data_IF_713113252503
#
_entry.id   IF_713113252503
#
_cell.length_a   1.000
_cell.length_b   1.000
_cell.length_c   1.000
_cell.angle_alpha   90.00
_cell.angle_beta   90.00
_cell.angle_gamma   90.00
#
_symmetry.space_group_name_H-M   'P 1'
#
loop_
_entity.id
_entity.type
_entity.pdbx_description
1 polymer ?
#
# COMPACT_ATOMS: atom_id res chain seq x y z
N UNK A 1 -16.35 -13.56 -44.61
CA UNK A 1 -17.35 -13.00 -44.02
C UNK A 1 -17.23 -12.25 -43.15
N UNK A 2 -17.34 -10.89 -43.41
CA UNK A 2 -17.40 -9.41 -42.70
C UNK A 2 -18.03 -9.42 -41.41
N UNK A 3 -17.18 -10.02 -39.96
CA UNK A 3 -17.35 -9.85 -38.72
C UNK A 3 -17.68 -8.23 -38.16
N UNK A 4 -18.91 -8.00 -38.02
CA UNK A 4 -19.14 -6.38 -37.89
C UNK A 4 -18.38 -5.71 -36.36
N UNK A 5 -17.21 -4.92 -36.44
CA UNK A 5 -17.22 -4.18 -35.42
C UNK A 5 -18.13 -3.01 -35.22
N UNK A 6 -19.29 -2.97 -35.07
CA UNK A 6 -20.22 -2.35 -34.41
C UNK A 6 -20.40 -2.25 -33.10
N UNK A 7 -19.73 -3.25 -32.38
CA UNK A 7 -20.07 -3.57 -30.72
C UNK A 7 -18.82 -2.52 -30.28
N UNK A 8 -17.05 -2.75 -30.96
CA UNK A 8 -16.01 -1.69 -30.39
C UNK A 8 -16.40 -0.42 -30.51
N UNK A 9 -17.28 0.18 -32.44
CA UNK A 9 -17.40 1.44 -31.86
C UNK A 9 -18.22 1.72 -31.55
N UNK A 10 -19.39 1.09 -30.71
CA UNK A 10 -20.70 1.34 -29.74
C UNK A 10 -20.22 1.80 -28.02
N UNK A 11 -18.85 1.26 -28.52
CA UNK A 11 -18.23 1.45 -26.87
C UNK A 11 -17.13 2.25 -27.17
N UNK A 12 -16.40 2.48 -28.05
CA UNK A 12 -16.24 3.89 -28.41
C UNK A 12 -16.68 5.31 -28.34
N UNK A 13 -17.61 5.29 -28.69
CA UNK A 13 -19.04 6.14 -29.03
C UNK A 13 -19.16 6.40 -27.64
N UNK A 14 -19.58 5.39 -26.75
CA UNK A 14 -19.92 5.45 -25.50
C UNK A 14 -19.15 6.43 -24.00
N UNK A 15 -17.92 5.59 -24.68
CA UNK A 15 -16.74 6.23 -23.76
C UNK A 15 -16.26 7.48 -24.19
N UNK A 16 -16.57 8.35 -25.70
CA UNK A 16 -16.58 9.43 -26.31
C UNK A 16 -17.09 10.20 -25.42
N UNK A 17 -18.80 10.13 -25.22
CA UNK A 17 -19.85 10.94 -24.54
C UNK A 17 -19.15 10.88 -23.06
N UNK A 18 -18.90 9.99 -22.38
CA UNK A 18 -18.29 10.11 -21.05
C UNK A 18 -17.67 11.09 -20.97
N UNK A 19 -16.08 10.77 -21.61
CA UNK A 19 -15.23 12.13 -21.86
C UNK A 19 -15.72 13.40 -22.04
N UNK A 20 -16.58 13.43 -22.57
CA UNK A 20 -17.41 14.70 -23.04
C UNK A 20 -18.22 15.37 -21.98
N UNK A 21 -18.83 14.57 -21.31
CA UNK A 21 -19.85 14.86 -20.06
C UNK A 21 -18.86 15.29 -18.92
N UNK A 22 -17.49 14.70 -18.58
CA UNK A 22 -16.82 15.06 -17.82
C UNK A 22 -15.95 16.71 -18.36
N UNK A 23 -15.76 16.85 -19.83
CA UNK A 23 -15.30 18.07 -19.92
C UNK A 23 -16.22 19.01 -19.83
N UNK A 24 -17.81 18.77 -19.88
CA UNK A 24 -18.38 19.90 -19.40
C UNK A 24 -18.49 20.04 -18.58
N UNK A 25 -18.09 18.93 -17.02
CA UNK A 25 -18.50 19.45 -16.06
C UNK A 25 -17.57 19.95 -15.97
N UNK A 26 -16.22 20.22 -15.94
CA UNK A 26 -15.35 21.29 -15.62
C UNK A 26 -15.19 22.22 -16.45
N UNK A 27 -15.97 22.63 -17.57
CA UNK A 27 -16.44 24.29 -17.77
C UNK A 27 -17.29 24.77 -17.05
N UNK A 28 -18.43 23.63 -16.13
CA UNK A 28 -19.41 24.82 -15.80
C UNK A 28 -19.03 25.03 -14.29
N UNK A 29 -17.84 24.74 -13.82
CA UNK A 29 -16.91 24.88 -12.34
C UNK A 29 -16.68 26.16 -12.49
N UNK A 30 -16.66 27.13 -13.60
CA UNK A 30 -16.53 28.39 -13.41
C UNK A 30 -17.20 29.52 -13.03
N UNK A 31 -18.37 28.62 -12.87
CA UNK A 31 -19.49 29.26 -12.41
C UNK A 31 -19.70 29.01 -10.79
N UNK A 32 -18.30 29.22 -9.69
CA UNK A 32 -17.91 29.41 -8.54
C UNK A 32 -18.53 30.87 -7.98
N UNK A 33 -19.59 31.03 -7.90
CA UNK A 33 -19.83 32.19 -7.17
C UNK A 33 -19.09 32.90 -6.57
N UNK A 34 -17.93 33.92 -7.31
CA UNK A 34 -17.91 34.70 -6.50
C UNK A 34 -18.80 35.77 -5.37
N UNK A 35 -18.81 34.99 -4.47
CA UNK A 35 -18.92 35.51 -2.88
C UNK A 35 -18.17 36.95 -2.96
N UNK A 36 -19.07 37.97 -3.53
CA UNK A 36 -18.71 39.51 -3.26
C UNK A 36 -18.67 39.63 -1.71
N UNK A 37 -17.52 39.28 -1.54
CA UNK A 37 -17.51 39.99 -0.40
C UNK A 37 -17.75 41.81 -0.29
N UNK A 38 -18.27 42.44 0.05
CA UNK A 38 -18.84 43.87 0.14
C UNK A 38 -17.50 44.58 0.39
N UNK A 39 -17.15 44.96 0.12
CA UNK A 39 -16.20 46.46 0.49
C UNK A 39 -16.34 46.66 1.96
N UNK A 40 -15.82 46.42 3.22
CA UNK A 40 -16.06 47.28 4.22
C UNK A 40 -17.27 48.68 4.12
N UNK A 41 -18.11 47.63 5.07
CA UNK A 41 -18.61 48.57 5.78
C UNK A 41 -17.99 49.20 7.04
N UNK A 42 -17.79 50.43 6.81
CA UNK A 42 -16.97 50.93 7.89
C UNK A 42 -17.78 51.04 9.49
N UNK A 43 -17.26 50.00 10.17
CA UNK A 43 -17.34 50.29 11.47
C UNK A 43 -17.50 51.60 12.44
N UNK A 44 -19.00 51.63 11.93
CA UNK A 44 -19.20 52.80 13.06
C UNK A 44 -18.30 52.95 14.17
N UNK A 45 -17.64 54.13 14.49
CA UNK A 45 -17.68 54.45 15.64
C UNK A 45 -18.21 53.81 16.52
N UNK A 46 -17.76 53.42 17.91
CA UNK A 46 -18.59 53.22 19.14
C UNK A 46 -19.19 54.40 19.62
N UNK A 47 -20.46 54.39 19.47
CA UNK A 47 -21.14 55.57 20.01
C UNK A 47 -20.35 55.70 21.73
N UNK A 48 -19.89 56.56 21.65
CA UNK A 48 -19.65 57.65 23.40
C UNK A 48 -20.28 56.83 24.48
N UNK A 49 -19.80 55.99 25.20
CA UNK A 49 -20.26 55.72 26.53
C UNK A 49 -19.56 56.67 27.67
N UNK A 50 -19.83 57.33 28.28
CA UNK A 50 -19.74 58.67 29.35
C UNK A 50 -19.33 57.70 30.36
N UNK A 51 -18.12 57.57 30.58
CA UNK A 51 -17.28 57.27 32.07
C UNK A 51 -16.46 58.12 32.71
N UNK A 52 -16.46 58.71 33.92
CA UNK A 52 -15.83 60.07 34.74
C UNK A 52 -13.70 59.53 34.50
N UNK A 53 -13.46 60.74 34.82
CA UNK A 53 -11.95 60.83 34.48
C UNK A 53 -10.93 60.40 35.14
N UNK A 54 -10.19 59.30 35.73
CA UNK A 54 -8.93 59.22 35.69
C UNK A 54 -8.12 58.44 34.66
N UNK A 55 -7.13 59.14 33.82
CA UNK A 55 -6.66 58.83 32.70
C UNK A 55 -7.23 58.37 31.60
N UNK A 56 -7.39 59.15 31.05
CA UNK A 56 -7.94 59.18 29.50
C UNK A 56 -6.71 58.34 28.75
N UNK A 57 -5.58 58.51 28.79
CA UNK A 57 -4.30 57.72 27.96
C UNK A 57 -4.49 56.18 28.42
N UNK A 58 -4.76 55.71 29.92
CA UNK A 58 -4.41 54.48 29.92
C UNK A 58 -5.43 54.05 29.72
N UNK A 59 -6.95 54.32 29.52
CA UNK A 59 -8.41 53.92 28.83
C UNK A 59 -8.26 53.51 27.35
N UNK A 60 -7.81 54.58 26.28
CA UNK A 60 -7.38 54.57 25.27
C UNK A 60 -6.30 53.25 24.71
N UNK A 61 -5.40 53.09 25.28
CA UNK A 61 -4.31 51.81 25.21
C UNK A 61 -5.04 50.90 25.60
N UNK A 62 -5.89 50.46 26.45
CA UNK A 62 -6.62 49.41 26.93
C UNK A 62 -7.31 48.77 25.77
N UNK A 63 -8.37 49.95 25.37
CA UNK A 63 -8.94 49.52 24.09
C UNK A 63 -8.46 49.11 22.78
N UNK A 64 -7.22 49.72 22.46
CA UNK A 64 -6.20 49.01 21.66
C UNK A 64 -5.82 47.70 21.90
N UNK A 65 -5.17 47.59 22.95
CA UNK A 65 -4.85 46.44 23.77
C UNK A 65 -5.65 45.19 23.32
N UNK A 66 -7.08 45.56 23.45
CA UNK A 66 -8.57 44.78 23.44
C UNK A 66 -8.68 44.19 22.03
N UNK A 67 -8.56 45.29 21.24
CA UNK A 67 -8.99 45.44 19.79
C UNK A 67 -7.66 43.95 18.81
N UNK A 68 -6.65 44.59 19.26
CA UNK A 68 -5.47 43.72 19.33
C UNK A 68 -5.57 42.48 19.43
N UNK A 69 -6.01 41.97 20.83
CA UNK A 69 -6.38 40.51 21.00
C UNK A 69 -7.13 39.60 20.27
N UNK A 70 -8.26 40.99 19.99
CA UNK A 70 -9.27 40.10 19.25
C UNK A 70 -8.80 40.06 17.59
N UNK A 71 -7.99 40.86 17.40
CA UNK A 71 -7.77 40.44 15.68
C UNK A 71 -6.96 39.21 15.62
N UNK A 72 -5.78 39.49 17.10
CA UNK A 72 -5.30 38.15 16.88
C UNK A 72 -5.34 37.03 16.73
N UNK A 73 -6.93 36.82 17.83
CA UNK A 73 -7.78 35.18 17.55
C UNK A 73 -8.67 35.27 16.47
N UNK A 74 -9.19 36.56 15.81
CA UNK A 74 -9.40 36.00 14.62
C UNK A 74 -8.10 35.66 13.12
N UNK A 75 -7.17 36.16 13.12
CA UNK A 75 -6.39 35.20 12.59
C UNK A 75 -4.92 34.16 12.54
N UNK A 76 -5.72 33.76 14.39
CA UNK A 76 -5.21 32.30 14.64
C UNK A 76 -6.74 31.42 14.48
N UNK A 77 -7.34 31.84 14.52
CA UNK A 77 -8.69 30.93 13.90
C UNK A 77 -8.51 30.92 12.48
N UNK A 78 -8.31 31.72 11.51
CA UNK A 78 -8.07 31.86 10.10
C UNK A 78 -6.78 31.03 9.84
N UNK A 79 -5.69 30.88 10.68
CA UNK A 79 -4.51 30.42 10.76
C UNK A 79 -5.03 28.42 11.01
N UNK A 80 -5.10 28.45 11.57
CA UNK A 80 -5.44 26.61 12.39
C UNK A 80 -6.77 25.94 10.60
N UNK A 81 -8.01 27.09 11.09
CA UNK A 81 -8.78 26.46 9.41
C UNK A 81 -7.88 26.16 8.03
N UNK A 82 -6.75 26.83 7.44
CA UNK A 82 -5.95 26.91 6.78
C UNK A 82 -5.09 25.28 6.71
N UNK A 83 -5.05 25.19 7.69
CA UNK A 83 -3.71 24.10 8.45
C UNK A 83 -4.80 22.86 8.27
N UNK A 84 -5.96 22.71 8.88
CA UNK A 84 -7.18 21.94 8.59
C UNK A 84 -7.21 21.39 7.20
N UNK A 85 -7.30 22.89 6.00
CA UNK A 85 -7.87 22.61 4.29
C UNK A 85 -6.28 21.77 4.09
N UNK A 86 -4.95 22.24 4.76
CA UNK A 86 -3.57 21.58 3.77
C UNK A 86 -3.87 19.77 4.59
N UNK A 87 -3.87 20.09 5.52
CA UNK A 87 -4.50 18.49 5.83
C UNK A 87 -5.59 17.56 4.93
N UNK A 88 -6.41 17.88 5.31
CA UNK A 88 -7.41 17.59 3.77
C UNK A 88 -6.72 17.37 2.44
N UNK A 89 -6.05 18.82 2.08
CA UNK A 89 -5.31 18.70 0.86
C UNK A 89 -4.52 17.35 0.54
N UNK A 90 -3.51 16.88 1.55
CA UNK A 90 -2.82 16.25 1.48
C UNK A 90 -3.19 14.55 2.00
N UNK A 91 -4.10 14.43 2.14
CA UNK A 91 -5.02 13.47 2.34
C UNK A 91 -5.59 12.59 1.15
N UNK A 92 -6.37 13.23 0.72
CA UNK A 92 -6.80 13.41 -1.01
C UNK A 92 -4.98 13.35 -1.59
N UNK A 93 -4.78 14.06 -2.09
CA UNK A 93 -3.01 14.12 -2.47
C UNK A 93 -2.72 12.45 -2.66
N UNK A 94 -2.73 12.03 -1.14
CA UNK A 94 -1.96 10.38 -0.87
C UNK A 94 -2.93 9.70 -1.20
N UNK A 95 -4.43 9.37 -1.46
CA UNK A 95 -5.24 8.84 -1.65
C UNK A 95 -5.39 8.74 -3.40
N UNK A 96 -4.94 10.05 -3.99
CA UNK A 96 -5.06 10.15 -5.68
C UNK A 96 -3.80 9.53 -6.19
N UNK A 97 -2.94 9.18 -5.67
CA UNK A 97 -1.07 8.54 -5.24
C UNK A 97 -1.59 7.26 -5.46
N UNK A 98 -2.32 6.70 -4.28
CA UNK A 98 -2.34 4.93 -3.88
C UNK A 98 -3.32 4.03 -5.13
N UNK A 99 -4.24 5.89 -5.57
CA UNK A 99 -5.23 5.25 -6.54
C UNK A 99 -4.69 4.72 -8.12
N UNK A 100 -3.70 5.72 -8.45
CA UNK A 100 -3.03 6.05 -9.99
C UNK A 100 -2.08 4.81 -9.59
N UNK A 101 -1.13 4.25 -8.59
CA UNK A 101 -0.52 3.12 -8.48
C UNK A 101 -1.41 1.97 -8.96
N UNK A 102 -2.76 1.74 -8.21
CA UNK A 102 -2.87 0.53 -8.42
C UNK A 102 -3.24 0.74 -9.70
N UNK A 103 -4.17 1.61 -10.51
CA UNK A 103 -4.29 1.82 -12.12
C UNK A 103 -3.29 1.20 -12.39
N UNK A 104 -2.04 1.78 -12.42
CA UNK A 104 -0.96 1.37 -13.20
C UNK A 104 -0.86 0.15 -13.27
N UNK A 105 -0.84 -0.51 -11.81
CA UNK A 105 -0.75 -1.75 -11.94
C UNK A 105 -1.37 -2.68 -12.75
N UNK A 106 -3.00 -2.46 -12.74
CA UNK A 106 -3.99 -3.00 -13.39
C UNK A 106 -3.84 -3.02 -14.88
N UNK A 107 -3.30 -1.87 -15.31
CA UNK A 107 -2.84 -1.74 -16.84
C UNK A 107 -1.91 -2.56 -17.19
N UNK A 108 -0.85 -2.50 -16.49
CA UNK A 108 -0.02 -3.28 -16.30
C UNK A 108 -0.10 -5.02 -16.47
N UNK A 109 -1.05 -5.72 -16.13
CA UNK A 109 -1.59 -6.96 -15.85
C UNK A 109 -2.36 -7.29 -17.11
N UNK A 110 -3.46 -6.51 -17.21
CA UNK A 110 -4.36 -6.18 -18.22
C UNK A 110 -3.45 -6.39 -19.57
N UNK A 111 -2.76 -5.48 -19.74
CA UNK A 111 -1.32 -5.26 -20.93
C UNK A 111 -0.77 -6.71 -21.47
N UNK A 112 -0.02 -7.35 -20.07
CA UNK A 112 0.42 -9.01 -20.09
C UNK A 112 -0.52 -10.06 -20.59
N UNK A 113 -1.89 -9.95 -20.00
CA UNK A 113 -2.87 -10.68 -20.57
C UNK A 113 -3.37 -10.54 -21.61
N UNK A 114 -3.26 -9.50 -22.20
CA UNK A 114 -3.66 -9.10 -24.10
C UNK A 114 -1.92 -9.57 -24.97
N UNK A 115 -0.63 -9.60 -24.40
CA UNK A 115 -0.01 -10.16 -25.09
C UNK A 115 0.16 -11.45 -25.03
N UNK A 116 -0.18 -11.85 -24.20
CA UNK A 116 -0.39 -13.60 -23.86
C UNK A 116 -1.78 -14.16 -24.62
N UNK A 117 -3.16 -13.78 -24.96
CA UNK A 117 -3.96 -13.75 -25.87
C UNK A 117 -3.30 -13.53 -27.19
N UNK A 118 -2.85 -12.66 -27.42
CA UNK A 118 -2.28 -12.32 -29.01
C UNK A 118 -1.26 -13.53 -28.96
N UNK A 119 -0.64 -13.57 -28.60
CA UNK A 119 0.52 -15.15 -28.76
C UNK A 119 -0.61 -16.70 -29.27
N UNK A 120 -1.31 -16.69 -28.40
CA UNK A 120 -2.41 -17.64 -28.16
C UNK A 120 -3.40 -17.45 -29.65
N UNK A 121 -4.01 -16.57 -29.86
CA UNK A 121 -4.38 -16.23 -31.32
C UNK A 121 -3.17 -16.67 -32.66
N UNK A 122 -2.24 -16.24 -32.48
CA UNK A 122 -1.56 -16.39 -33.92
C UNK A 122 -0.47 -17.61 -33.76
N UNK A 123 -0.67 -18.35 -32.45
CA UNK A 123 -0.62 -20.11 -32.35
C UNK A 123 -1.23 -20.54 -33.42
N UNK A 124 -2.71 -20.09 -32.83
CA UNK A 124 -4.48 -20.79 -33.13
C UNK A 124 -4.22 -20.82 -34.88
N UNK A 125 -3.61 -19.47 -35.13
CA UNK A 125 -3.60 -18.93 -36.74
C UNK A 125 -2.64 -19.84 -37.49
N UNK A 126 -1.47 -20.15 -37.32
CA UNK A 126 -0.58 -20.75 -37.86
C UNK A 126 -0.90 -22.82 -37.92
N UNK A 127 -1.97 -23.09 -36.77
CA UNK A 127 -2.61 -24.13 -37.06
C UNK A 127 -3.30 -24.71 -37.86
N UNK A 128 -4.52 -23.20 -38.15
CA UNK A 128 -5.11 -23.42 -39.20
C UNK A 128 -4.84 -23.23 -40.94
N UNK A 129 -3.79 -22.63 -40.80
CA UNK A 129 -2.93 -22.57 -42.01
C UNK A 129 -2.34 -23.74 -42.42
N UNK A 130 -2.14 -24.57 -41.52
CA UNK A 130 -1.27 -26.04 -41.91
C UNK A 130 -2.35 -26.80 -42.17
N UNK A 131 -3.59 -26.91 -41.05
CA UNK A 131 -4.37 -27.33 -41.98
C UNK A 131 -5.53 -27.06 -43.03
N UNK A 132 -5.40 -25.80 -43.60
CA UNK A 132 -5.39 -25.42 -44.65
C UNK A 132 -4.32 -25.68 -46.22
N UNK A 133 -3.30 -25.73 -45.83
CA UNK A 133 -2.69 -26.52 -46.60
C UNK A 133 -2.42 -27.74 -46.54
N UNK A 134 -3.22 -28.76 -45.68
CA UNK A 134 -3.26 -29.95 -45.49
C UNK A 134 -4.41 -30.58 -46.84
N UNK A 135 -5.54 -29.77 -46.17
CA UNK A 135 -6.99 -29.88 -46.91
C UNK A 135 -6.44 -29.66 -48.66
N UNK A 136 -6.02 -28.81 -49.10
CA UNK A 136 -5.54 -28.42 -50.35
C UNK A 136 -4.97 -29.71 -51.30
N UNK A 137 -3.70 -29.95 -50.36
CA UNK A 137 -3.04 -31.09 -50.54
C UNK A 137 -4.08 -32.41 -50.95
N UNK A 138 -4.95 -32.72 -50.22
CA UNK A 138 -6.08 -33.54 -50.34
C UNK A 138 -6.70 -33.22 -50.91
N UNK A 139 -7.32 -32.25 -51.58
CA UNK A 139 -8.60 -32.01 -52.99
C UNK A 139 -7.09 -32.05 -54.16
N UNK A 140 -5.91 -31.54 -54.48
CA UNK A 140 -5.56 -31.79 -55.06
C UNK A 140 -5.75 -33.86 -55.34
N UNK A 141 -5.07 -34.38 -54.66
CA UNK A 141 -5.19 -35.81 -54.62
C UNK A 141 -6.63 -36.32 -55.49
N UNK A 142 -7.34 -35.83 -54.28
CA UNK A 142 -9.32 -36.46 -54.88
C UNK A 142 -9.24 -36.12 -56.59
N UNK A 143 -8.82 -34.89 -56.25
CA UNK A 143 -9.08 -34.31 -58.06
C UNK A 143 -8.28 -35.61 -59.15
N UNK A 144 -7.13 -35.76 -58.68
CA UNK A 144 -6.24 -36.94 -59.44
C UNK A 144 -6.86 -38.16 -59.43
N UNK A 145 -7.71 -38.43 -58.82
CA UNK A 145 -8.47 -40.07 -58.62
C UNK A 145 -9.19 -39.89 -59.28
N UNK A 146 -10.23 -38.92 -59.21
CA UNK A 146 -11.17 -38.53 -60.33
C UNK A 146 -10.98 -38.72 -61.76
N UNK A 147 -10.00 -37.99 -61.95
CA UNK A 147 -9.16 -37.96 -63.71
C UNK A 147 -8.88 -38.92 -64.28
N UNK A 148 -8.20 -40.09 -63.48
CA UNK A 148 -7.58 -41.36 -63.79
C UNK A 148 -8.91 -42.51 -63.72
N UNK A 149 -10.15 -42.20 -63.00
CA UNK A 149 -11.47 -42.71 -63.05
C UNK A 149 -11.66 -42.73 -63.97
N UNK A 150 -11.62 -41.14 -64.74
CA UNK A 150 -12.81 -40.93 -65.96
C UNK A 150 -11.87 -41.69 -67.19
N UNK A 151 -10.74 -41.57 -66.96
CA UNK A 151 -9.81 -42.34 -68.34
C UNK A 151 -10.02 -43.34 -68.72
N UNK A 152 -9.75 -43.95 -67.31
CA UNK A 152 -10.44 -45.98 -66.82
C UNK A 152 -12.08 -46.11 -67.64
N UNK A 153 -12.98 -45.22 -67.54
CA UNK A 153 -14.64 -45.64 -67.49
C UNK A 153 -14.57 -44.78 -69.17
N UNK A 154 -13.61 -43.98 -69.82
CA UNK A 154 -13.59 -43.85 -71.53
C UNK A 154 -12.92 -44.86 -72.17
N UNK A 155 -12.19 -45.58 -71.47
CA UNK A 155 -11.26 -46.49 -72.28
C UNK A 155 -12.19 -48.00 -72.50
N UNK A 156 -12.55 -48.26 -71.12
CA UNK A 156 -13.95 -49.41 -71.30
C UNK A 156 -14.93 -49.04 -72.13
N UNK A 157 -15.93 -47.87 -72.05
CA UNK A 157 -16.70 -48.03 -73.15
C UNK A 157 -16.35 -47.96 -74.73
N UNK A 158 -15.28 -47.40 -75.04
CA UNK A 158 -14.43 -47.59 -76.06
C UNK A 158 -14.17 -48.93 -76.69
N UNK A 159 -14.01 -49.56 -75.86
CA UNK A 159 -13.61 -51.38 -75.92
C UNK A 159 -14.87 -51.90 -76.06
N UNK A 160 -16.15 -51.75 -75.66
CA UNK A 160 -17.01 -52.10 -75.67
C UNK A 160 -17.99 -51.84 -77.05
N UNK A 161 -17.37 -50.84 -77.61
CA UNK A 161 -17.93 -50.06 -78.92
C UNK A 161 -17.68 -51.25 -79.75
N UNK A 162 -16.39 -50.99 -80.23
CA UNK A 162 -15.58 -52.08 -81.07
C UNK A 162 -15.90 -53.43 -80.61
N UNK A 163 -15.65 -54.20 -79.57
CA UNK A 163 -16.84 -55.24 -79.17
C UNK A 163 -17.95 -55.19 -80.15
N UNK A 164 -19.14 -54.44 -80.08
CA UNK A 164 -20.06 -54.53 -80.72
C UNK A 164 -19.98 -54.75 -82.32
N UNK A 165 -19.13 -53.67 -82.69
CA UNK A 165 -19.17 -53.27 -84.22
C UNK A 165 -18.46 -54.91 -84.54
N UNK A 166 -17.20 -55.49 -84.09
CA UNK A 166 -17.03 -57.17 -84.28
C UNK A 166 -18.08 -57.82 -84.26
N UNK A 167 -18.97 -58.13 -83.77
CA UNK A 167 -19.92 -58.66 -83.40
C UNK A 167 -20.70 -58.70 -84.40
N UNK A 168 -21.04 -57.43 -85.27
CA UNK A 168 -22.09 -57.14 -86.15
C UNK A 168 -21.43 -57.91 -87.38
N UNK A 169 -20.31 -57.51 -87.77
CA UNK A 169 -19.51 -58.07 -88.59
C UNK A 169 -19.17 -59.52 -89.08
N UNK A 170 -19.43 -59.90 -87.70
CA UNK A 170 -19.28 -61.61 -87.74
C UNK A 170 -20.46 -62.72 -88.31
N UNK A 171 -21.45 -61.20 -88.40
CA UNK A 171 -23.06 -61.92 -88.50
C UNK A 171 -23.45 -62.31 -90.01
N UNK A 172 -22.41 -62.00 -90.90
CA UNK A 172 -22.80 -61.80 -92.65
C UNK A 172 -21.84 -62.68 -93.26
N UNK A 173 -21.22 -63.43 -92.86
CA UNK A 173 -20.72 -64.57 -93.65
C UNK A 173 -21.05 -66.26 -93.42
N UNK A 174 -20.88 -67.26 -94.56
CA UNK A 174 -21.40 -68.42 -94.65
C UNK A 174 -20.10 -69.22 -94.31
N UNK A 175 -20.03 -70.43 -93.44
CA UNK A 175 -18.86 -70.91 -92.61
C UNK A 175 -17.93 -71.97 -93.99
N UNK A 176 -16.63 -71.37 -94.29
CA UNK A 176 -15.61 -72.11 -95.08
C UNK A 176 -14.33 -72.60 -94.11
N UNK A 177 -13.51 -73.52 -94.65
CA UNK A 177 -12.96 -73.44 -93.32
C UNK A 177 -11.74 -72.89 -92.54
N UNK A 178 -11.44 -71.82 -93.26
CA UNK A 178 -11.04 -70.56 -92.49
C UNK A 178 -11.47 -70.06 -91.52
N UNK A 179 -12.95 -70.30 -91.39
CA UNK A 179 -13.91 -69.54 -90.92
C UNK A 179 -14.02 -70.26 -89.30
N UNK A 180 -14.11 -72.05 -89.86
CA UNK A 180 -13.98 -73.02 -88.59
C UNK A 180 -12.69 -72.84 -87.56
N UNK A 181 -11.55 -72.41 -88.68
CA UNK A 181 -9.94 -72.34 -87.48
C UNK A 181 -10.23 -70.61 -86.78
N UNK A 182 -10.82 -69.93 -87.58
CA UNK A 182 -11.16 -68.43 -86.79
C UNK A 182 -12.05 -68.09 -85.69
N UNK A 183 -13.29 -69.55 -85.75
CA UNK A 183 -14.09 -69.64 -84.70
C UNK A 183 -13.14 -70.43 -83.47
N UNK A 184 -12.43 -71.15 -83.93
CA UNK A 184 -11.82 -71.53 -82.80
C UNK A 184 -10.65 -71.12 -82.00
N UNK A 185 -9.75 -70.37 -82.64
CA UNK A 185 -9.28 -69.40 -82.43
C UNK A 185 -10.03 -67.77 -81.37
N UNK A 186 -11.27 -67.91 -82.09
CA UNK A 186 -12.42 -66.88 -81.26
C UNK A 186 -12.80 -67.57 -79.74
N UNK A 187 -13.02 -68.63 -80.00
CA UNK A 187 -13.69 -69.39 -78.99
C UNK A 187 -12.40 -69.88 -77.72
N UNK A 188 -10.87 -69.54 -78.17
CA UNK A 188 -9.77 -69.90 -77.35
C UNK A 188 -9.81 -68.57 -76.48
N UNK A 189 -9.76 -67.16 -77.34
CA UNK A 189 -9.21 -66.05 -77.04
C UNK A 189 -10.89 -65.55 -76.17
N UNK A 190 -12.33 -66.04 -76.43
CA UNK A 190 -13.34 -65.79 -75.43
C UNK A 190 -12.76 -66.63 -74.09
N UNK A 191 -12.29 -67.82 -73.82
CA UNK A 191 -11.94 -68.34 -72.47
C UNK A 191 -11.23 -67.58 -71.80
N UNK A 192 -10.40 -67.25 -72.50
CA UNK A 192 -8.97 -66.36 -71.99
C UNK A 192 -9.90 -64.77 -71.67
N UNK A 193 -10.94 -64.51 -72.36
CA UNK A 193 -11.42 -62.88 -71.70
C UNK A 193 -12.15 -63.78 -70.81
N UNK A 194 -12.92 -65.04 -70.10
CA UNK A 194 -13.51 -65.07 -69.34
C UNK A 194 -12.99 -65.62 -68.19
N UNK A 195 -11.48 -65.76 -67.99
CA UNK A 195 -10.65 -66.43 -67.17
C UNK A 195 -10.46 -64.83 -66.42
N UNK A 196 -9.87 -63.76 -67.32
CA UNK A 196 -9.75 -62.58 -66.72
C UNK A 196 -11.01 -62.06 -66.36
N UNK A 197 -11.84 -61.96 -67.16
CA UNK A 197 -13.22 -61.62 -66.18
C UNK A 197 -13.44 -61.83 -65.06
N UNK A 198 -13.34 -63.17 -65.00
CA UNK A 198 -13.27 -64.06 -63.34
C UNK A 198 -12.53 -63.52 -62.31
N UNK A 199 -11.59 -63.41 -63.21
CA UNK A 199 -9.93 -62.71 -62.20
C UNK A 199 -10.57 -61.23 -61.68
N UNK A 200 -10.68 -60.76 -62.35
CA UNK A 200 -11.38 -59.30 -62.06
C UNK A 200 -12.79 -58.96 -61.48
N UNK A 201 -13.58 -60.04 -61.67
CA UNK A 201 -14.73 -59.92 -60.50
C UNK A 201 -14.73 -60.09 -58.92
N UNK A 202 -13.80 -61.47 -58.97
CA UNK A 202 -12.92 -62.01 -57.63
C UNK A 202 -12.20 -60.99 -56.72
N UNK A 203 -11.24 -59.90 -57.94
CA UNK A 203 -10.92 -58.21 -57.31
C UNK A 203 -12.06 -57.84 -56.82
N UNK A 204 -12.59 -57.27 -57.96
CA UNK A 204 -13.61 -56.58 -57.55
C UNK A 204 -14.85 -57.03 -56.23
N UNK A 205 -15.12 -58.15 -56.33
CA UNK A 205 -15.73 -58.96 -54.84
C UNK A 205 -14.97 -58.64 -53.27
N UNK A 206 -13.78 -58.70 -53.99
CA UNK A 206 -13.13 -58.30 -52.63
C UNK A 206 -12.92 -57.31 -52.71
N UNK A 207 -12.61 -56.48 -53.09
CA UNK A 207 -13.04 -54.75 -53.15
C UNK A 207 -14.59 -54.25 -52.29
N UNK A 208 -15.56 -54.74 -53.02
CA UNK A 208 -16.73 -54.55 -52.26
C UNK A 208 -16.73 -54.87 -51.00
N UNK A 209 -15.86 -55.80 -50.37
CA UNK A 209 -15.49 -56.67 -48.85
C UNK A 209 -15.02 -55.52 -48.39
N UNK A 210 -13.97 -55.30 -48.66
CA UNK A 210 -13.42 -54.23 -47.92
C UNK A 210 -14.03 -52.87 -48.04
N UNK A 211 -14.89 -52.50 -49.10
CA UNK A 211 -15.83 -51.29 -48.81
C UNK A 211 -16.77 -51.46 -47.39
N UNK A 212 -17.57 -52.54 -47.49
CA UNK A 212 -18.30 -53.20 -46.56
C UNK A 212 -18.11 -52.62 -45.52
N UNK A 213 -16.57 -53.16 -44.94
CA UNK A 213 -16.00 -53.12 -43.83
C UNK A 213 -15.42 -51.81 -43.42
N UNK A 214 -14.92 -50.87 -44.14
CA UNK A 214 -15.02 -49.47 -44.21
C UNK A 214 -16.02 -48.45 -43.65
N UNK A 215 -17.82 -49.25 -44.88
CA UNK A 215 -18.40 -48.39 -44.26
C UNK A 215 -18.81 -49.00 -42.85
N UNK A 216 -18.78 -50.03 -42.24
CA UNK A 216 -19.12 -50.45 -40.81
C UNK A 216 -18.30 -49.52 -39.90
N UNK A 217 -17.03 -49.64 -40.54
CA UNK A 217 -15.98 -48.70 -39.45
C UNK A 217 -16.58 -47.26 -39.26
N UNK A 218 -16.77 -46.63 -40.34
CA UNK A 218 -17.27 -45.27 -40.59
C UNK A 218 -18.28 -45.24 -39.67
N UNK A 219 -19.77 -46.14 -39.90
CA UNK A 219 -20.80 -46.15 -38.80
C UNK A 219 -20.56 -46.22 -37.53
N UNK A 220 -19.69 -46.79 -37.12
CA UNK A 220 -19.43 -47.13 -35.41
C UNK A 220 -18.69 -46.13 -35.35
N UNK A 221 -17.53 -45.10 -36.11
CA UNK A 221 -16.85 -43.83 -35.71
C UNK A 221 -18.35 -42.86 -35.56
N UNK A 222 -19.76 -42.80 -36.54
CA UNK A 222 -20.58 -41.75 -36.22
C UNK A 222 -21.21 -42.03 -35.16
N UNK A 223 -21.58 -43.17 -34.44
CA UNK A 223 -22.01 -43.10 -33.24
C UNK A 223 -21.40 -42.80 -32.45
N UNK A 224 -20.20 -42.89 -32.21
CA UNK A 224 -19.43 -42.66 -31.17
C UNK A 224 -19.12 -40.85 -31.00
N UNK A 225 -18.93 -40.62 -31.98
CA UNK A 225 -19.57 -38.95 -32.57
C UNK A 225 -20.76 -38.13 -31.88
N UNK A 226 -21.97 -39.09 -32.33
CA UNK A 226 -23.22 -38.50 -31.75
C UNK A 226 -23.42 -38.85 -30.31
N UNK A 227 -22.64 -39.54 -29.61
CA UNK A 227 -22.48 -40.34 -28.10
C UNK A 227 -21.89 -38.77 -27.26
N UNK A 228 -20.32 -38.61 -27.74
CA UNK A 228 -19.81 -37.19 -27.78
C UNK A 228 -20.60 -36.10 -27.20
N UNK A 229 -21.20 -35.70 -28.67
CA UNK A 229 -22.00 -34.60 -28.72
C UNK A 229 -23.29 -34.41 -27.66
N UNK A 230 -23.90 -35.62 -27.21
CA UNK A 230 -24.84 -35.82 -26.32
C UNK A 230 -24.42 -35.74 -25.21
N UNK A 231 -23.22 -36.00 -24.91
CA UNK A 231 -22.78 -35.98 -23.48
C UNK A 231 -22.28 -34.75 -23.23
N UNK A 232 -21.47 -33.66 -24.33
CA UNK A 232 -21.12 -32.51 -23.82
C UNK A 232 -22.31 -31.75 -24.03
N UNK A 233 -23.95 -32.15 -24.65
CA UNK A 233 -24.96 -31.04 -24.48
C UNK A 233 -25.21 -31.70 -23.00
N UNK A 234 -25.30 -32.84 -22.63
CA UNK A 234 -25.71 -32.79 -21.41
C UNK A 234 -24.76 -32.21 -20.28
N UNK A 235 -23.96 -31.56 -20.05
CA UNK A 235 -22.85 -31.15 -19.37
C UNK A 235 -22.78 -29.60 -19.29
N UNK A 236 -22.66 -29.31 -20.80
CA UNK A 236 -23.47 -27.83 -21.05
C UNK A 236 -24.81 -27.43 -20.63
N UNK A 237 -26.11 -28.25 -20.34
CA UNK A 237 -27.18 -27.78 -20.08
C UNK A 237 -26.97 -28.15 -18.31
N UNK A 238 -26.14 -28.99 -17.77
CA UNK A 238 -25.49 -28.65 -16.50
C UNK A 238 -24.79 -27.55 -15.78
N UNK A 239 -24.03 -26.99 -16.63
CA UNK A 239 -23.57 -26.00 -16.61
C UNK A 239 -24.57 -24.64 -16.35
N UNK A 240 -25.41 -24.63 -17.10
CA UNK A 240 -26.13 -23.33 -17.42
C UNK A 240 -27.29 -23.63 -16.09
N UNK A 241 -27.84 -24.61 -15.86
CA UNK A 241 -28.38 -24.76 -14.54
C UNK A 241 -27.67 -24.26 -13.02
N UNK A 242 -26.00 -24.39 -13.03
CA UNK A 242 -25.37 -24.09 -12.10
C UNK A 242 -25.53 -22.22 -12.35
N UNK A 243 -25.29 -22.18 -13.95
CA UNK A 243 -24.99 -20.37 -13.54
C UNK A 243 -25.97 -19.59 -13.19
N UNK A 244 -27.36 -20.34 -13.83
CA UNK A 244 -28.42 -19.57 -13.56
C UNK A 244 -29.28 -19.67 -12.04
N UNK A 245 -28.46 -20.34 -10.88
CA UNK A 245 -28.55 -20.66 -9.34
C UNK A 245 -27.66 -19.55 -8.86
N UNK A 246 -26.46 -19.55 -9.59
CA UNK A 246 -25.69 -18.52 -8.92
C UNK A 246 -26.02 -16.99 -9.59
N UNK A 247 -26.86 -16.91 -10.23
CA UNK A 247 -27.83 -15.71 -10.92
C UNK A 247 -28.90 -15.24 -10.06
N UNK A 248 -30.06 -16.32 -9.58
CA UNK A 248 -30.81 -16.64 -8.70
C UNK A 248 -30.23 -15.64 -7.28
N UNK A 249 -29.19 -16.21 -6.96
CA UNK A 249 -28.21 -16.16 -5.64
C UNK A 249 -27.90 -14.34 -5.42
N UNK A 250 -27.59 -14.14 -6.81
CA UNK A 250 -26.82 -12.65 -7.20
C UNK A 250 -28.14 -11.43 -7.19
N UNK A 251 -29.39 -12.33 -7.61
CA UNK A 251 -30.57 -11.58 -7.90
C UNK A 251 -31.63 -11.53 -7.11
N UNK A 252 -31.26 -12.06 -6.06
CA UNK A 252 -31.63 -12.20 -4.36
C UNK A 252 -31.36 -10.70 -4.17
N UNK A 253 -32.29 -9.92 -4.00
CA UNK A 253 -32.24 -8.15 -2.98
C UNK A 253 -31.13 -8.47 -1.54
N UNK A 254 -30.50 -7.79 -1.75
CA UNK A 254 -29.00 -7.82 -0.44
C UNK A 254 -30.17 -7.58 0.44
N UNK A 255 -30.10 -8.39 1.35
CA UNK A 255 -31.53 -8.20 2.16
C UNK A 255 -31.40 -7.31 3.11
N UNK A 256 -32.84 -7.17 3.68
CA UNK A 256 -33.28 -5.88 4.95
C UNK A 256 -32.15 -6.22 5.79
N UNK A 257 -31.77 -7.28 6.58
CA UNK A 257 -30.41 -7.29 7.21
C UNK A 257 -29.24 -6.87 7.10
N UNK A 258 -28.91 -6.57 5.86
CA UNK A 258 -27.53 -5.97 5.90
C UNK A 258 -27.98 -4.24 5.92
N UNK A 259 -29.11 -3.54 5.79
CA UNK A 259 -29.71 -2.46 5.68
C UNK A 259 -29.97 -2.24 6.61
N UNK A 260 -30.27 -2.91 8.03
CA UNK A 260 -30.00 -2.82 9.63
C UNK A 260 -28.86 -2.89 10.12
N UNK A 261 -28.09 -3.48 9.71
CA UNK A 261 -26.52 -3.59 9.68
C UNK A 261 -26.12 -2.27 9.52
N UNK A 262 -26.07 -2.13 8.57
CA UNK A 262 -25.55 -0.29 7.78
C UNK A 262 -26.08 0.49 8.97
N UNK A 263 -27.19 0.46 9.00
CA UNK A 263 -28.11 1.64 9.85
C UNK A 263 -27.32 1.44 11.47
N UNK A 264 -27.13 0.22 12.02
CA UNK A 264 -26.21 -0.15 13.11
C UNK A 264 -25.20 0.24 13.25
N UNK A 265 -23.95 0.41 12.04
CA UNK A 265 -23.01 0.75 11.86
C UNK A 265 -22.56 2.32 11.97
N UNK A 266 -23.82 2.98 11.21
CA UNK A 266 -23.91 4.32 11.19
C UNK A 266 -24.15 5.47 12.59
N UNK A 267 -24.76 4.50 13.40
CA UNK A 267 -25.32 5.25 14.90
C UNK A 267 -23.71 5.15 16.06
N UNK A 268 -23.13 3.83 15.42
CA UNK A 268 -22.11 3.27 16.15
C UNK A 268 -21.03 4.48 15.69
N UNK A 269 -20.90 4.82 14.35
CA UNK A 269 -19.88 6.07 14.06
C UNK A 269 -20.20 7.65 14.93
N UNK A 270 -21.54 7.66 14.77
CA UNK A 270 -22.11 9.28 15.58
C UNK A 270 -21.54 8.91 17.03
N UNK A 271 -21.66 8.01 17.51
CA UNK A 271 -21.23 7.78 18.84
C UNK A 271 -19.63 7.95 19.19
N UNK A 272 -18.74 7.33 17.95
CA UNK A 272 -17.18 7.95 18.00
C UNK A 272 -16.86 9.39 17.49
N UNK A 273 -17.96 10.33 16.84
CA UNK A 273 -17.60 11.83 16.85
C UNK A 273 -18.03 12.47 18.17
N UNK A 274 -18.41 11.43 19.04
CA UNK A 274 -18.49 12.26 20.11
C UNK A 274 -16.97 12.49 20.99
N UNK A 275 -16.22 11.49 20.79
CA UNK A 275 -15.06 10.82 21.74
C UNK A 275 -13.80 11.62 20.65
N UNK A 276 -14.11 12.20 19.66
CA UNK A 276 -13.43 13.15 18.49
C UNK A 276 -13.52 14.98 19.21
N UNK A 277 -14.15 14.95 19.77
CA UNK A 277 -14.39 16.23 20.21
C UNK A 277 -13.44 16.13 21.52
N UNK A 278 -13.75 15.37 22.29
CA UNK A 278 -13.27 14.76 24.07
C UNK A 278 -12.04 15.32 23.85
N UNK A 279 -11.17 13.92 22.51
CA UNK A 279 -9.68 13.78 22.02
C UNK A 279 -9.54 15.46 21.76
N UNK A 280 -9.87 15.97 21.06
CA UNK A 280 -9.51 17.22 20.96
C UNK A 280 -9.39 18.47 21.95
N UNK A 281 -10.60 18.35 22.83
CA UNK A 281 -10.27 18.65 24.11
C UNK A 281 -9.10 18.45 25.09
N UNK A 282 -8.78 17.36 25.33
CA UNK A 282 -7.73 17.07 25.74
C UNK A 282 -6.31 17.43 24.66
N UNK A 283 -6.21 17.01 23.89
CA UNK A 283 -5.26 18.06 23.06
C UNK A 283 -4.55 19.50 23.34
N UNK A 284 -6.18 19.96 23.28
CA UNK A 284 -5.97 21.38 23.49
C UNK A 284 -5.24 21.69 24.98
N UNK A 285 -5.77 21.11 26.03
CA UNK A 285 -5.31 21.20 27.31
C UNK A 285 -4.28 20.88 27.25
N UNK A 286 -3.45 19.74 27.04
CA UNK A 286 -2.29 19.62 26.72
C UNK A 286 -1.39 20.49 26.05
N UNK A 287 -1.57 21.20 25.33
CA UNK A 287 -0.51 22.20 24.47
C UNK A 287 -0.59 23.72 25.08
N UNK A 288 -1.98 24.14 26.13
CA UNK A 288 -1.92 24.95 26.86
C UNK A 288 -0.84 24.63 28.21
N UNK A 289 -0.31 23.80 28.49
CA UNK A 289 -0.01 23.04 29.43
C UNK A 289 1.45 23.44 28.92
N UNK A 290 2.17 22.66 27.86
CA UNK A 290 3.52 23.22 27.32
C UNK A 290 4.00 24.42 27.49
N UNK A 291 2.52 25.01 26.50
CA UNK A 291 3.00 26.57 26.18
C UNK A 291 3.80 27.33 27.67
N UNK A 292 2.64 27.03 29.15
CA UNK A 292 3.20 27.36 30.43
C UNK A 292 4.03 26.82 31.00
N UNK A 293 4.79 25.47 30.12
CA UNK A 293 5.64 25.43 30.56
C UNK A 293 7.22 25.62 30.25
N UNK A 294 6.98 26.25 28.96
CA UNK A 294 7.87 26.95 28.09
C UNK A 294 8.38 28.58 28.98
N UNK A 295 7.20 28.66 29.36
CA UNK A 295 7.45 30.12 29.63
C UNK A 295 8.07 30.51 30.78
N UNK A 296 7.79 29.34 31.91
CA UNK A 296 8.60 29.48 33.17
C UNK A 296 10.14 29.10 33.12
N UNK A 297 10.15 28.36 31.76
CA UNK A 297 11.54 27.93 31.84
C UNK A 297 12.64 29.30 30.89
N UNK A 298 11.91 29.72 30.01
CA UNK A 298 12.12 31.05 29.87
C UNK A 298 12.49 32.10 31.10
N UNK A 299 11.56 32.20 32.10
CA UNK A 299 11.57 32.85 33.61
C UNK A 299 13.14 32.61 34.33
N UNK A 300 13.40 31.06 34.20
CA UNK A 300 14.37 30.98 34.92
C UNK A 300 15.83 31.14 34.36
N UNK A 301 15.99 31.00 33.04
CA UNK A 301 16.85 31.76 32.28
C UNK A 301 17.37 32.92 32.34
N UNK A 302 16.17 33.54 32.37
CA UNK A 302 16.44 35.06 32.41
C UNK A 302 17.10 35.73 33.67
N UNK A 303 16.27 35.16 34.95
CA UNK A 303 16.66 35.00 36.39
C UNK A 303 18.22 34.75 36.52
N UNK A 304 18.90 33.80 35.98
CA UNK A 304 19.93 32.78 35.75
C UNK A 304 20.72 33.97 35.19
N UNK A 305 20.76 35.02 34.43
CA UNK A 305 21.49 35.55 33.31
C UNK A 305 21.25 36.94 33.98
N UNK A 306 20.99 37.63 34.88
CA UNK A 306 20.29 38.58 36.32
C UNK A 306 21.05 38.16 37.31
N UNK A 307 21.42 37.25 37.75
CA UNK A 307 22.36 36.99 39.48
C UNK A 307 23.47 37.33 39.48
N UNK A 308 23.60 38.54 39.89
CA UNK A 308 25.01 38.72 40.75
C UNK A 308 25.37 38.20 41.70
N UNK A 309 24.51 37.30 42.31
CA UNK A 309 24.62 36.36 43.46
C UNK A 309 25.39 35.02 42.81
N UNK A 310 25.62 34.62 41.72
CA UNK A 310 26.17 33.84 41.06
C UNK A 310 27.62 34.01 41.21
N UNK A 311 27.60 35.05 40.31
CA UNK A 311 29.60 36.02 40.29
C UNK A 311 29.83 35.55 41.31
N UNK A 312 29.39 36.42 42.71
CA UNK A 312 29.36 36.41 44.15
C UNK A 312 29.96 35.27 44.90
N UNK A 313 29.25 33.83 44.18
CA UNK A 313 29.36 32.63 44.86
C UNK A 313 30.48 32.38 44.35
N UNK A 314 30.60 32.21 42.85
CA UNK A 314 31.88 32.11 42.26
C UNK A 314 33.07 32.56 42.90
N UNK A 315 33.38 34.15 43.24
CA UNK A 315 34.61 34.70 43.45
C UNK A 315 34.84 34.01 45.02
N UNK A 316 33.70 33.41 45.67
CA UNK A 316 33.58 33.07 47.08
C UNK A 316 34.57 31.77 47.05
N UNK A 317 33.58 30.76 46.26
CA UNK A 317 34.47 29.87 46.18
C UNK A 317 35.81 29.62 45.70
N UNK A 318 36.05 29.94 44.81
CA UNK A 318 37.53 30.44 44.58
C UNK A 318 38.30 31.12 45.05
N UNK A 319 38.27 31.86 46.36
CA UNK A 319 39.18 32.58 47.12
C UNK A 319 39.37 31.11 47.91
N UNK A 320 38.33 30.68 48.72
CA UNK A 320 38.28 29.34 49.75
C UNK A 320 38.42 28.05 49.24
N UNK A 321 39.07 27.82 47.60
CA UNK A 321 39.66 26.90 47.21
C UNK A 321 41.61 27.29 46.89
N UNK A 322 41.78 28.65 46.67
CA UNK A 322 42.93 29.33 46.61
C UNK A 322 43.71 28.95 47.88
N UNK A 323 42.67 29.26 49.16
CA UNK A 323 43.09 28.92 50.38
C UNK A 323 43.44 27.60 51.00
N UNK A 324 42.62 26.34 50.40
CA UNK A 324 42.75 25.38 50.45
C UNK A 324 43.39 24.66 49.90
N UNK A 325 43.88 25.29 48.82
CA UNK A 325 44.61 24.80 47.68
C UNK A 325 43.92 23.50 46.93
N UNK A 326 42.75 23.58 46.91
CA UNK A 326 42.08 22.45 46.19
C UNK A 326 40.65 22.98 45.00
N UNK A 327 40.55 22.47 43.93
CA UNK A 327 39.30 22.87 42.96
C UNK A 327 38.29 23.58 43.77
N UNK A 328 37.52 24.40 43.14
CA UNK A 328 36.43 25.06 43.51
C UNK A 328 34.92 23.93 43.38
N UNK A 329 35.14 23.03 42.88
CA UNK A 329 34.39 22.00 42.77
C UNK A 329 34.59 20.66 43.87
N UNK A 330 35.73 21.09 44.54
CA UNK A 330 36.09 20.45 45.54
C UNK A 330 36.13 20.74 46.97
N UNK A 331 36.15 22.41 47.09
CA UNK A 331 36.38 22.93 48.10
C UNK A 331 34.92 22.51 49.07
N UNK A 332 34.11 22.44 48.92
CA UNK A 332 33.09 22.17 49.43
C UNK A 332 32.78 20.80 50.38
N UNK A 333 33.50 19.61 49.86
CA UNK A 333 33.93 18.09 50.35
C UNK A 333 34.97 18.41 51.47
N UNK A 334 36.03 19.22 51.29
CA UNK A 334 37.51 19.03 52.09
C UNK A 334 36.60 20.26 53.11
N UNK A 335 36.35 21.49 52.94
CA UNK A 335 35.72 22.08 54.27
C UNK A 335 35.07 20.88 54.58
N UNK A 336 34.06 20.37 54.90
CA UNK A 336 33.25 19.51 55.25
C UNK A 336 34.13 18.04 55.90
N UNK A 337 35.37 18.00 55.73
CA UNK A 337 36.13 16.68 55.81
C UNK A 337 36.94 17.54 57.06
N UNK A 338 37.23 19.20 56.84
CA UNK A 338 38.24 19.72 57.65
C UNK A 338 37.18 19.82 59.11
N UNK A 339 35.94 20.09 59.29
CA UNK A 339 34.83 20.19 60.26
C UNK A 339 34.89 18.78 60.32
N UNK A 340 34.83 17.58 60.16
CA UNK A 340 34.14 16.28 60.60
C UNK A 340 35.98 15.94 61.30
N UNK A 341 37.10 16.32 60.58
CA UNK A 341 38.21 15.85 61.18
C UNK A 341 38.48 16.79 62.46
N UNK A 342 37.64 17.82 62.76
CA UNK A 342 37.67 19.18 63.87
C UNK A 342 36.67 18.54 65.14
N UNK A 343 36.15 17.52 64.68
CA UNK A 343 35.52 16.69 66.07
C UNK A 343 36.31 15.91 67.31
N UNK A 344 37.16 15.89 66.82
CA UNK A 344 38.73 15.80 67.85
C UNK A 344 39.29 17.21 68.42
N UNK A 345 39.20 18.12 67.79
CA UNK A 345 39.57 19.33 67.96
C UNK A 345 38.00 19.90 69.01
N UNK A 346 37.23 19.63 68.96
CA UNK A 346 35.96 20.13 69.52
C UNK A 346 35.61 19.33 70.85
N UNK A 347 36.26 18.26 70.58
CA UNK A 347 36.21 17.31 72.00
C UNK A 347 37.53 17.44 72.98
N UNK A 348 38.59 17.97 72.53
CA UNK A 348 39.84 18.62 72.97
C UNK A 348 39.66 19.89 73.60
N UNK A 349 38.82 20.60 72.95
CA UNK A 349 38.31 22.52 73.82
C UNK A 349 37.29 22.12 74.76
N UNK A 350 36.07 20.90 74.21
CA UNK A 350 35.00 20.68 75.37
C UNK A 350 35.88 20.15 77.22
N UNK A 351 36.99 19.09 76.50
CA UNK A 351 37.79 19.15 77.93
C UNK A 351 38.59 20.31 78.54
N UNK A 352 39.01 20.81 78.05
CA UNK A 352 40.16 22.06 78.28
C UNK A 352 39.09 23.26 78.83
N UNK A 353 37.70 23.05 78.49
CA UNK A 353 36.38 24.34 78.76
C UNK A 353 36.12 23.82 80.19
N UNK A 354 35.75 22.30 80.48
CA UNK A 354 35.81 22.10 81.49
C UNK A 354 36.70 22.03 82.51
N UNK A 355 38.04 21.75 82.06
CA UNK A 355 39.25 21.85 83.11
C UNK A 355 39.42 23.62 83.47
N UNK A 356 38.86 24.09 82.40
CA UNK A 356 39.28 25.44 83.04
C UNK A 356 37.82 25.92 84.02
N UNK A 357 37.06 25.66 83.96
CA UNK A 357 36.08 25.41 85.04
C UNK A 357 35.91 25.33 86.71
N UNK A 358 36.85 23.66 86.27
CA UNK A 358 36.91 22.94 87.65
C UNK A 358 38.08 23.97 88.24
N UNK A 359 38.93 24.33 87.66
CA UNK A 359 40.11 25.38 88.20
C UNK A 359 40.07 26.18 88.47
N UNK A 360 38.59 26.84 88.27
CA UNK A 360 38.04 28.35 88.71
C UNK A 360 37.37 28.28 89.46
N UNK A 361 37.36 29.99 90.56
CA UNK A 361 36.64 29.99 91.68
C UNK A 361 34.93 29.69 91.47
N UNK A 362 34.31 29.29 92.07
CA UNK A 362 32.80 29.24 92.13
C UNK A 362 31.86 30.32 90.96
N UNK A 363 31.46 30.30 90.60
CA UNK A 363 30.64 31.31 90.13
C UNK A 363 31.54 32.15 89.11
N UNK A 364 32.42 31.85 88.40
CA UNK A 364 33.32 32.75 87.36
C UNK A 364 32.98 32.50 86.31
N UNK A 365 32.13 31.65 86.07
CA UNK A 365 31.57 31.29 84.58
C UNK A 365 30.19 30.75 84.83
N UNK A 366 29.70 31.75 83.81
CA UNK A 366 27.88 31.45 83.78
C UNK A 366 27.47 30.36 82.71
N UNK A 367 28.26 30.52 81.88
CA UNK A 367 28.27 29.45 80.77
C UNK A 367 29.24 29.14 79.77
N UNK A 368 29.37 27.90 79.48
CA UNK A 368 30.85 27.52 78.70
C UNK A 368 31.66 28.36 77.82
N UNK A 369 32.87 28.82 78.86
CA UNK A 369 34.43 29.45 78.30
C UNK A 369 33.98 29.24 76.90
N UNK A 370 34.06 30.37 76.23
CA UNK A 370 34.35 30.44 74.48
C UNK A 370 35.74 29.92 74.43
N UNK A 371 35.94 29.77 73.38
CA UNK A 371 37.04 28.94 72.72
C UNK A 371 38.07 29.51 72.56
N UNK A 372 38.59 31.20 72.56
CA UNK A 372 39.63 32.13 73.26
C UNK A 372 39.94 32.22 74.32
N UNK A 373 38.98 32.27 74.96
CA UNK A 373 39.05 32.20 76.84
C UNK A 373 39.73 31.00 77.53
N UNK A 374 39.74 29.58 76.60
CA UNK A 374 39.91 28.83 76.88
C UNK A 374 41.24 28.38 76.51
N UNK A 375 41.95 29.28 75.08
CA UNK A 375 43.02 29.06 74.98
C UNK A 375 44.01 29.97 75.32
N UNK A 376 43.32 30.97 76.05
CA UNK A 376 44.46 31.91 76.78
C UNK A 376 44.90 31.76 77.94
N UNK A 377 43.78 31.15 78.25
CA UNK A 377 44.48 30.13 79.99
C UNK A 377 45.19 28.82 79.71
N UNK A 378 44.96 28.48 79.03
CA UNK A 378 46.09 27.16 78.39
C UNK A 378 47.54 28.00 78.33
N UNK A 379 47.77 28.97 77.60
CA UNK A 379 49.01 29.75 76.96
C UNK A 379 49.60 29.88 78.08
N UNK A 380 49.14 30.64 79.57
CA UNK A 380 49.18 31.24 80.59
C UNK A 380 49.38 29.55 81.84
N UNK A 381 48.82 29.07 81.54
CA UNK A 381 49.55 27.93 82.65
C UNK A 381 51.06 26.98 81.84
N UNK A 382 51.07 27.11 80.57
CA UNK A 382 52.23 26.93 79.47
C UNK A 382 53.48 27.46 80.31
N UNK A 383 53.39 28.85 79.83
CA UNK A 383 54.10 30.35 80.44
C UNK A 383 54.53 29.59 81.84
N UNK A 384 53.97 29.43 82.62
CA UNK A 384 54.37 29.71 84.20
C UNK A 384 54.54 28.50 84.37
N UNK A 385 54.20 27.51 83.71
CA UNK A 385 54.80 25.94 83.96
C UNK A 385 56.64 26.38 83.56
N UNK A 386 57.05 27.30 82.15
CA UNK A 386 57.91 26.91 81.48
C UNK A 386 58.98 28.16 82.65
N UNK A 387 58.42 29.17 83.46
CA UNK A 387 59.11 29.72 83.97
C UNK A 387 60.15 28.85 85.22
N UNK A 388 58.59 28.25 85.86
CA UNK A 388 59.05 27.01 87.23
C UNK A 388 60.35 25.67 86.49
N UNK A 389 59.79 25.87 86.05
CA UNK A 389 60.95 24.69 85.28
C UNK A 389 62.40 25.21 84.92
N UNK A 390 62.30 26.67 84.26
CA UNK A 390 63.70 27.03 84.28
C UNK A 390 64.03 27.85 86.06
N UNK A 391 63.33 27.86 86.65
CA UNK A 391 63.82 28.17 87.85
C UNK A 391 64.25 26.56 89.11
N UNK A 392 63.68 25.72 88.10
CA UNK A 392 63.82 24.14 89.03
C UNK A 392 65.55 23.84 88.53
N UNK A 393 65.69 24.62 87.15
CA UNK A 393 66.45 24.01 86.73
C UNK A 393 67.97 24.61 87.10
N UNK A 394 67.87 26.16 87.25
CA UNK A 394 68.57 27.03 87.97
C UNK A 394 69.16 26.80 89.67
N UNK A 395 68.05 25.34 90.45
CA UNK A 395 68.71 26.08 91.79
C UNK A 395 69.16 24.15 91.45
N UNK A 396 69.18 23.37 90.30
CA UNK A 396 69.80 22.22 90.37
C UNK A 396 71.57 22.17 90.12
N UNK A 397 71.88 23.14 89.20
CA UNK A 397 73.27 24.07 88.81
C UNK A 397 73.66 24.75 89.88
#
# INVERSE_FOLDING_TARGET
MAFSDKNLEAKIASIKVALKQLGSSLENDENVEVVRYSPLREVEKPSKLVVSPKNPEKADLMLLLEYEKERNVMLEVRINHKDELLTEMTILQNELYANIEELQEKVNTLKSDLDYSQMQKNDATKELEHFADLLQQKDAEISQIISDKDKYVNYYLEKTEESKILSQELSLKEPDRSFMNALERRNQELLLELDHLQKSLKSNTSNSIQLQDLNQKLKLTEEKYEKCIKDHQLETSALLSKINKLEETLSKPISEDLYEKVIQYQDKLQSISKYKDIYSAICRNLSISEQSYDELLAKIQDLQSKSSLIDKYEIILNKISEELSCNPEKAPEKIKSLIENSTVSIKLYEKLADLLVQCSPKGRFESLPSCHQVWKWVTRILEDYMILKKEAQRKKD
#
